data_IF_102846076502
#
_entry.id   IF_102846076502
#
_cell.length_a   1.000
_cell.length_b   1.000
_cell.length_c   1.000
_cell.angle_alpha   90.00
_cell.angle_beta   90.00
_cell.angle_gamma   90.00
#
_symmetry.space_group_name_H-M   'P 1'
#
loop_
_entity.id
_entity.type
_entity.pdbx_description
1 polymer ?
#
# COMPACT_ATOMS: atom_id res chain seq x y z
N UNK A 1 -4.18 13.05 -6.20
CA UNK A 1 -4.14 11.87 -5.66
C UNK A 1 -4.60 12.28 -4.20
N UNK A 2 -5.12 11.24 -3.94
CA UNK A 2 -5.90 11.75 -2.74
C UNK A 2 -4.73 11.38 -1.56
N UNK A 3 -4.34 11.60 -0.78
CA UNK A 3 -3.54 11.53 0.68
C UNK A 3 -3.84 11.38 2.05
N UNK A 4 -5.14 11.95 2.11
CA UNK A 4 -6.11 11.26 3.44
C UNK A 4 -7.55 10.99 2.88
N UNK A 5 -7.92 10.22 3.38
CA UNK A 5 -9.76 9.87 3.87
C UNK A 5 -9.53 10.06 5.05
N UNK A 6 -10.58 10.66 5.67
CA UNK A 6 -11.17 11.01 6.76
C UNK A 6 -12.37 10.53 7.14
N UNK A 7 -12.95 9.96 8.14
CA UNK A 7 -14.22 9.49 8.51
C UNK A 7 -14.96 10.21 9.42
N UNK A 8 -16.60 10.10 9.32
CA UNK A 8 -17.08 10.80 10.65
C UNK A 8 -17.01 10.01 12.12
N UNK A 9 -16.95 8.37 12.17
CA UNK A 9 -16.50 7.73 13.35
C UNK A 9 -14.85 8.38 13.35
N UNK A 10 -14.27 8.57 13.01
CA UNK A 10 -12.85 9.03 13.37
C UNK A 10 -11.72 7.75 12.63
N UNK A 11 -12.60 7.29 12.39
CA UNK A 11 -11.62 6.68 11.10
C UNK A 11 -10.60 6.94 10.17
N UNK A 12 -9.22 6.93 9.80
CA UNK A 12 -8.68 7.30 8.84
C UNK A 12 -8.06 6.50 8.21
N UNK A 13 -7.39 6.56 6.51
CA UNK A 13 -6.83 6.78 5.95
C UNK A 13 -5.61 7.01 5.07
N UNK A 14 -4.67 7.11 5.40
CA UNK A 14 -3.44 7.67 4.74
C UNK A 14 -2.30 6.96 3.76
N UNK A 15 -2.30 7.48 2.53
CA UNK A 15 -1.70 7.44 1.34
C UNK A 15 -0.21 8.08 0.68
N UNK A 16 0.91 7.04 1.26
CA UNK A 16 2.35 7.98 0.59
C UNK A 16 2.34 7.50 -1.19
N UNK A 17 3.24 8.25 -1.90
CA UNK A 17 3.23 8.21 -3.42
C UNK A 17 4.88 8.29 -3.31
N UNK A 18 5.62 7.87 -4.43
CA UNK A 18 6.93 8.69 -5.27
C UNK A 18 6.55 8.98 -6.24
N UNK A 19 7.80 9.88 -6.27
CA UNK A 19 7.57 10.98 -7.43
C UNK A 19 7.27 10.45 -9.28
N UNK A 20 6.63 9.29 -8.99
CA UNK A 20 6.41 8.93 -10.40
C UNK A 20 4.89 8.65 -10.17
N UNK A 21 4.34 8.78 -8.96
CA UNK A 21 3.18 8.68 -9.39
C UNK A 21 2.31 7.64 -8.15
N UNK A 22 3.42 6.44 -7.73
CA UNK A 22 2.91 5.19 -7.59
C UNK A 22 2.49 5.17 -5.69
N UNK A 23 1.90 4.73 -5.37
CA UNK A 23 1.66 4.04 -4.45
C UNK A 23 2.45 3.88 -3.53
N UNK A 24 3.07 4.38 -2.35
CA UNK A 24 4.29 3.00 -1.70
C UNK A 24 4.03 2.87 -0.32
N UNK A 25 2.63 3.35 0.29
CA UNK A 25 2.47 3.18 1.45
C UNK A 25 0.41 3.37 1.32
N UNK A 26 0.07 2.44 2.38
CA UNK A 26 -1.43 2.86 2.86
C UNK A 26 -1.17 2.41 4.09
N UNK A 27 -1.23 3.53 5.05
CA UNK A 27 -1.86 3.41 6.91
C UNK A 27 -3.60 3.55 6.70
N UNK A 28 -4.03 2.04 6.98
CA UNK A 28 -5.29 2.40 7.72
C UNK A 28 -6.02 2.13 9.36
N UNK A 29 -6.41 2.75 9.92
CA UNK A 29 -6.50 3.43 10.90
C UNK A 29 -8.30 3.55 11.02
N UNK A 30 -8.56 2.93 10.29
CA UNK A 30 -9.93 2.66 10.76
C UNK A 30 -10.52 1.38 11.76
N UNK A 31 -11.70 1.93 12.30
CA UNK A 31 -11.78 0.99 13.43
C UNK A 31 -12.21 -0.33 13.24
N UNK A 32 -11.70 -1.42 14.16
CA UNK A 32 -11.37 -2.62 13.65
C UNK A 32 -12.41 -3.75 12.91
N UNK A 33 -13.94 -3.14 13.46
CA UNK A 33 -15.27 -3.25 13.08
C UNK A 33 -15.03 -3.45 11.74
N UNK A 34 -14.59 -3.12 10.99
CA UNK A 34 -15.22 -2.89 9.45
C UNK A 34 -13.92 -4.10 8.78
N UNK A 35 -12.94 -4.49 9.20
CA UNK A 35 -11.95 -5.46 8.81
C UNK A 35 -11.66 -5.92 7.43
N UNK A 36 -11.51 -4.72 6.82
CA UNK A 36 -10.65 -4.76 5.47
C UNK A 36 -8.94 -4.41 5.45
N UNK A 37 -8.59 -3.84 6.68
CA UNK A 37 -7.26 -3.48 6.54
C UNK A 37 -6.32 -3.35 7.39
N UNK A 38 -7.26 -4.19 8.75
CA UNK A 38 -6.24 -4.09 9.91
C UNK A 38 -5.89 -2.36 11.01
N UNK A 39 -5.73 -2.74 11.87
CA UNK A 39 -5.07 -1.37 12.36
C UNK A 39 -3.57 -1.53 11.93
N UNK A 40 -2.77 -0.84 10.98
CA UNK A 40 -1.67 -1.27 10.37
C UNK A 40 -1.14 -0.21 9.16
N UNK A 41 -0.10 -0.81 8.87
CA UNK A 41 0.35 -0.14 7.31
C UNK A 41 1.11 -1.05 6.72
N UNK A 42 0.54 -0.99 5.44
CA UNK A 42 0.79 -1.67 3.26
C UNK A 42 1.81 -1.05 3.20
N UNK A 43 3.00 -1.17 2.70
CA UNK A 43 3.84 -0.98 1.54
C UNK A 43 4.09 -1.78 0.64
N UNK A 44 4.71 -0.62 -0.50
CA UNK A 44 4.61 -1.35 -1.71
C UNK A 44 5.82 -0.68 -2.40
N UNK A 45 7.11 -1.70 -2.97
CA UNK A 45 8.04 -1.38 -3.75
C UNK A 45 7.47 -1.96 -4.94
N UNK A 46 8.10 -1.23 -6.31
CA UNK A 46 7.91 -1.52 -7.87
C UNK A 46 9.55 -1.54 -8.37
N UNK A 47 9.24 -2.43 -9.70
CA UNK A 47 10.02 -2.67 -10.61
C UNK A 47 10.04 -1.54 -11.71
N UNK A 48 10.93 -1.49 -12.71
CA UNK A 48 11.31 -0.64 -13.29
C UNK A 48 10.10 -0.21 -14.48
N UNK A 49 9.79 -1.31 -14.74
CA UNK A 49 8.32 -1.12 -15.31
C UNK A 49 7.13 -0.89 -14.66
N UNK A 50 7.26 -0.28 -14.20
CA UNK A 50 5.66 0.03 -12.73
C UNK A 50 4.75 -1.37 -12.15
N UNK A 51 5.55 -2.31 -11.87
CA UNK A 51 4.63 -3.25 -11.55
C UNK A 51 5.16 -3.66 -10.23
N UNK A 52 4.43 -3.86 -9.15
CA UNK A 52 4.68 -3.86 -7.76
C UNK A 52 5.51 -5.48 -7.55
N UNK A 53 6.48 -4.75 -6.89
CA UNK A 53 8.24 -6.34 -7.01
C UNK A 53 8.09 -6.81 -5.45
N UNK A 54 7.34 -6.13 -4.28
CA UNK A 54 7.39 -6.38 -3.00
C UNK A 54 6.00 -5.37 -2.04
N UNK A 55 5.41 -6.50 -1.57
CA UNK A 55 4.19 -6.11 -0.36
C UNK A 55 4.57 -6.62 0.87
N UNK A 56 5.25 -5.66 1.83
CA UNK A 56 5.22 -5.88 3.04
C UNK A 56 3.74 -5.24 3.70
N UNK A 57 2.91 -6.11 4.85
CA UNK A 57 1.98 -5.97 5.33
C UNK A 57 2.23 -5.92 6.79
N UNK A 58 1.48 -5.31 7.56
CA UNK A 58 1.58 -3.96 9.18
C UNK A 58 2.19 -5.42 9.92
N UNK A 59 2.09 -6.72 9.45
CA UNK A 59 2.87 -7.66 10.58
C UNK A 59 4.13 -7.96 10.53
N UNK A 60 4.25 -7.45 9.19
CA UNK A 60 5.77 -7.37 8.25
C UNK A 60 6.55 -8.35 7.40
N UNK A 61 4.83 -9.53 6.86
CA UNK A 61 5.14 -10.39 6.66
C UNK A 61 5.21 -10.06 4.85
N UNK A 62 6.46 -10.51 4.37
CA UNK A 62 6.64 -9.84 3.00
C UNK A 62 6.36 -11.31 1.86
N UNK A 63 5.34 -10.29 0.46
CA UNK A 63 5.26 -11.09 -0.76
C UNK A 63 6.09 -10.46 -1.64
N UNK A 64 6.74 -11.14 -2.41
CA UNK A 64 7.85 -10.75 -3.57
C UNK A 64 7.30 -11.45 -4.69
N UNK A 65 7.60 -10.58 -5.63
CA UNK A 65 6.69 -11.40 -6.96
C UNK A 65 8.14 -10.49 -7.87
N UNK A 66 8.56 -11.53 -8.71
CA UNK A 66 9.30 -11.34 -10.11
C UNK A 66 8.78 -11.99 -11.02
N UNK A 67 8.93 -11.31 -11.96
CA UNK A 67 8.07 -10.64 -13.34
C UNK A 67 9.47 -11.47 -14.59
N UNK A 68 8.76 -12.04 -15.65
CA UNK A 68 9.64 -12.29 -16.49
C UNK A 68 10.26 -10.88 -17.25
N UNK A 69 11.48 -10.71 -17.62
CA UNK A 69 11.62 -9.66 -18.63
C UNK A 69 10.90 -9.46 -19.76
N UNK A 70 10.61 -8.57 -20.11
CA UNK A 70 9.91 -8.52 -21.27
C UNK A 70 11.27 -8.87 -22.58
N UNK A 71 10.62 -10.42 -23.23
CA UNK A 71 11.60 -10.35 -24.49
C UNK A 71 11.44 -9.21 -25.13
N UNK A 72 12.38 -8.70 -25.86
CA UNK A 72 12.24 -7.76 -26.85
C UNK A 72 12.42 -8.72 -28.53
#
# INVERSE_FOLDING_TARGET
>A
RVEDVNYPDGGSIHYTYDGFGRKTQVADYRNSTDNIGGDGTISYEYDVLDRVSKITDQDGWIVKYTYPKFRS
#
